data_IF_227253761091
#
_entry.id   IF_227253761091
#
_cell.length_a   1.000
_cell.length_b   1.000
_cell.length_c   1.000
_cell.angle_alpha   90.00
_cell.angle_beta   90.00
_cell.angle_gamma   90.00
#
_symmetry.space_group_name_H-M   'P 1'
#
loop_
_entity.id
_entity.type
_entity.pdbx_description
1 polymer ?
#
# COMPACT_ATOMS: atom_id res chain seq x y z
N UNK A 1 22.28 36.76 -27.08
CA UNK A 1 20.84 36.22 -26.51
C UNK A 1 21.02 34.55 -26.81
N UNK A 2 20.86 34.39 -25.88
CA UNK A 2 21.03 32.06 -25.70
C UNK A 2 19.18 32.01 -25.61
N UNK A 3 19.18 31.09 -26.81
CA UNK A 3 17.39 29.99 -27.08
C UNK A 3 17.89 29.34 -25.76
N UNK A 4 17.33 29.02 -24.66
CA UNK A 4 17.05 27.82 -23.71
C UNK A 4 15.91 27.05 -23.98
N UNK A 5 15.70 25.70 -24.14
CA UNK A 5 14.82 24.39 -25.00
C UNK A 5 13.86 24.65 -23.61
N UNK A 6 12.77 24.79 -23.87
CA UNK A 6 11.31 24.35 -23.40
C UNK A 6 11.79 22.92 -22.41
N UNK A 7 11.43 23.18 -20.97
CA UNK A 7 11.73 22.28 -20.22
C UNK A 7 10.14 21.58 -19.98
N UNK A 8 10.05 20.50 -20.80
CA UNK A 8 8.56 19.48 -20.64
C UNK A 8 9.34 18.84 -19.66
N UNK A 9 8.48 19.05 -18.41
CA UNK A 9 7.89 18.33 -17.10
C UNK A 9 7.92 16.57 -17.47
N UNK A 10 8.80 15.93 -17.74
CA UNK A 10 8.25 14.39 -18.16
C UNK A 10 7.27 14.32 -16.79
N UNK A 11 5.86 13.98 -17.61
CA UNK A 11 4.54 13.27 -16.98
C UNK A 11 5.22 12.03 -16.49
N UNK A 12 5.20 11.66 -15.14
CA UNK A 12 5.63 10.64 -14.07
C UNK A 12 5.11 9.07 -14.60
N UNK A 13 5.33 8.63 -15.01
CA UNK A 13 5.12 7.16 -15.35
C UNK A 13 3.80 6.67 -14.45
N UNK A 14 2.97 6.54 -14.47
CA UNK A 14 2.11 6.27 -13.86
C UNK A 14 0.71 7.15 -14.10
N UNK A 15 0.25 8.38 -14.36
CA UNK A 15 -0.93 9.08 -14.78
C UNK A 15 -1.01 8.80 -15.99
N UNK A 16 -0.32 7.91 -16.86
CA UNK A 16 -1.13 7.15 -17.99
C UNK A 16 -1.86 6.29 -17.33
N UNK A 17 -1.82 5.26 -16.54
CA UNK A 17 -2.59 4.82 -15.90
C UNK A 17 -3.90 5.28 -14.86
N UNK A 18 -3.33 5.84 -14.09
CA UNK A 18 -4.54 6.44 -13.57
C UNK A 18 -5.56 7.59 -14.36
N UNK A 19 -5.02 8.07 -15.62
CA UNK A 19 -5.87 8.83 -16.44
C UNK A 19 -6.66 7.54 -17.79
N UNK A 20 -6.03 6.95 -17.55
CA UNK A 20 -6.45 5.57 -18.45
C UNK A 20 -7.23 5.38 -18.25
N UNK A 21 -6.75 4.19 -16.55
CA UNK A 21 -7.70 3.39 -15.52
C UNK A 21 -9.19 4.63 -15.40
N UNK A 22 -9.41 5.74 -15.61
CA UNK A 22 -10.50 6.69 -14.68
C UNK A 22 -11.21 6.83 -16.28
N UNK A 23 -10.52 7.37 -17.54
CA UNK A 23 -11.55 7.41 -18.39
C UNK A 23 -11.89 6.16 -19.03
N UNK A 24 -11.04 4.91 -18.81
CA UNK A 24 -11.52 3.65 -19.34
C UNK A 24 -12.49 3.18 -18.48
N UNK A 25 -12.34 3.34 -16.92
CA UNK A 25 -13.05 3.23 -15.96
C UNK A 25 -14.81 3.74 -16.04
N UNK A 26 -14.47 4.84 -16.62
CA UNK A 26 -15.69 5.73 -16.49
C UNK A 26 -16.77 5.61 -17.72
N UNK A 27 -15.57 4.85 -18.97
CA UNK A 27 -16.67 4.48 -19.78
C UNK A 27 -16.87 3.20 -19.68
N UNK A 28 -16.17 2.08 -19.17
CA UNK A 28 -16.43 0.87 -19.06
C UNK A 28 -17.29 0.19 -18.36
N UNK A 29 -17.23 1.08 -16.77
CA UNK A 29 -17.99 0.28 -15.87
C UNK A 29 -18.44 1.76 -15.19
N UNK A 30 -19.76 2.47 -15.63
CA UNK A 30 -20.34 2.91 -14.27
C UNK A 30 -20.72 1.99 -12.76
N UNK A 31 -19.98 2.35 -11.72
CA UNK A 31 -19.68 2.01 -10.55
C UNK A 31 -21.11 2.05 -10.24
N UNK A 32 -21.40 0.55 -9.85
CA UNK A 32 -22.86 0.75 -9.58
C UNK A 32 -23.25 1.16 -8.25
N UNK A 33 -24.39 2.07 -8.27
CA UNK A 33 -24.67 2.99 -6.78
C UNK A 33 -24.95 1.40 -5.95
N UNK A 34 -24.56 1.08 -5.05
CA UNK A 34 -24.35 0.75 -4.02
C UNK A 34 -24.62 -0.85 -4.07
N UNK A 35 -23.82 -1.57 -5.07
CA UNK A 35 -23.39 -2.91 -5.22
C UNK A 35 -22.26 -3.57 -4.55
N UNK A 36 -22.28 -5.12 -4.73
CA UNK A 36 -21.28 -5.20 -4.34
C UNK A 36 -19.83 -5.16 -5.23
N UNK A 37 -18.50 -5.31 -5.12
CA UNK A 37 -17.59 -5.30 -6.34
C UNK A 37 -17.24 -6.47 -6.43
N UNK A 38 -17.13 -6.67 -7.74
CA UNK A 38 -16.71 -7.84 -8.32
C UNK A 38 -15.21 -8.14 -7.66
N UNK A 39 -14.58 -9.43 -7.09
CA UNK A 39 -14.06 -9.69 -6.79
C UNK A 39 -12.31 -9.88 -7.06
N UNK A 40 -12.48 -9.61 -9.05
CA UNK A 40 -11.74 -9.79 -9.61
C UNK A 40 -10.96 -7.90 -9.47
N UNK A 41 -12.00 -7.17 -9.70
CA UNK A 41 -11.83 -5.35 -9.49
C UNK A 41 -11.29 -5.32 -8.27
N UNK A 42 -11.33 -5.81 -7.23
CA UNK A 42 -10.79 -5.70 -5.46
C UNK A 42 -9.92 -6.38 -5.34
N UNK A 43 -9.47 -7.42 -6.25
CA UNK A 43 -7.90 -8.04 -6.19
C UNK A 43 -7.24 -6.85 -7.12
N UNK A 44 -7.40 -6.40 -8.13
CA UNK A 44 -6.55 -5.31 -8.72
C UNK A 44 -6.36 -4.44 -8.24
N UNK A 45 -7.11 -3.80 -7.39
CA UNK A 45 -7.31 -2.36 -6.52
C UNK A 45 -6.19 -2.66 -5.71
N UNK A 46 -6.04 -3.81 -4.76
CA UNK A 46 -5.34 -4.24 -3.86
C UNK A 46 -3.62 -4.40 -4.58
N UNK A 47 -3.43 -4.88 -5.36
CA UNK A 47 -1.94 -4.74 -6.54
C UNK A 47 -1.79 -3.41 -6.55
N UNK A 48 -2.51 -2.44 -7.28
CA UNK A 48 -2.55 -1.21 -7.63
C UNK A 48 -2.24 -0.49 -6.27
N UNK A 49 -2.77 -0.63 -5.00
CA UNK A 49 -2.55 0.33 -3.84
C UNK A 49 -1.21 0.35 -3.60
N UNK A 50 -0.73 -1.20 -2.98
CA UNK A 50 0.66 -1.80 -2.93
C UNK A 50 1.65 -1.47 -3.92
N UNK A 51 1.68 -1.19 -4.79
CA UNK A 51 2.68 -0.41 -6.28
C UNK A 51 2.64 1.02 -5.92
N UNK A 52 1.69 2.02 -5.52
CA UNK A 52 1.58 3.28 -4.90
C UNK A 52 2.28 3.48 -3.41
N UNK A 53 2.33 2.65 -2.97
CA UNK A 53 2.95 2.82 -1.55
C UNK A 53 4.65 1.99 -1.92
N UNK A 54 4.75 1.52 -2.72
CA UNK A 54 6.01 0.96 -3.18
C UNK A 54 6.82 2.20 -3.75
N UNK A 55 6.74 2.59 -4.71
CA UNK A 55 6.48 4.13 -5.26
C UNK A 55 6.68 5.02 -4.44
N UNK A 56 6.12 5.32 -3.57
CA UNK A 56 5.65 6.83 -2.41
C UNK A 56 6.95 6.08 -1.10
N UNK A 57 7.38 4.75 -1.32
CA UNK A 57 8.35 4.71 0.12
C UNK A 57 9.19 4.75 -0.92
N UNK A 58 10.00 4.67 -2.46
CA UNK A 58 11.38 5.14 -2.59
C UNK A 58 11.47 6.56 -2.99
N UNK A 59 10.26 7.14 -3.31
CA UNK A 59 10.67 8.62 -2.84
C UNK A 59 10.44 9.46 -1.71
N UNK A 60 10.60 8.76 -0.50
CA UNK A 60 10.88 8.81 0.58
C UNK A 60 12.13 8.24 1.06
N UNK A 61 13.00 7.64 0.06
CA UNK A 61 14.07 7.23 0.55
C UNK A 61 13.98 5.80 1.46
N UNK A 62 13.23 5.21 1.48
CA UNK A 62 12.95 3.57 2.39
C UNK A 62 13.27 2.62 0.97
N UNK A 63 13.89 1.80 1.22
CA UNK A 63 13.61 0.74 0.51
C UNK A 63 12.53 -0.19 0.73
N UNK A 64 12.11 -0.93 -0.29
CA UNK A 64 10.30 -1.50 -0.51
C UNK A 64 10.41 -2.72 -0.21
N UNK A 65 9.62 -3.03 0.28
CA UNK A 65 9.22 -4.85 -0.25
C UNK A 65 7.69 -5.18 -0.41
N UNK A 66 7.12 -5.78 -1.68
CA UNK A 66 6.38 -7.05 -1.53
C UNK A 66 6.66 -8.11 -1.32
N UNK A 67 5.33 -9.25 -0.74
CA UNK A 67 5.63 -10.81 -0.79
C UNK A 67 6.10 -11.17 -1.95
N UNK A 68 6.66 -12.35 -1.95
CA UNK A 68 7.00 -12.30 -2.91
C UNK A 68 5.64 -13.31 -4.14
N UNK A 69 4.69 -13.58 -3.40
CA UNK A 69 3.28 -14.16 -4.68
C UNK A 69 2.79 -13.14 -4.67
N UNK A 70 3.30 -12.07 -4.70
CA UNK A 70 2.57 -10.25 -5.57
C UNK A 70 3.89 -10.21 -6.47
N UNK A 71 4.51 -10.39 -6.58
CA UNK A 71 5.79 -9.84 -7.49
C UNK A 71 5.49 -9.46 -8.65
N UNK A 72 4.92 -10.98 -9.08
CA UNK A 72 4.11 -11.01 -10.74
C UNK A 72 3.04 -10.19 -10.93
N UNK A 73 1.91 -9.88 -10.10
CA UNK A 73 1.05 -8.86 -10.54
C UNK A 73 1.50 -7.64 -11.28
N UNK A 74 0.48 -7.13 -11.95
CA UNK A 74 0.41 -5.86 -12.36
C UNK A 74 0.36 -4.53 -11.92
N UNK A 75 1.44 -3.57 -11.81
CA UNK A 75 1.04 -2.13 -11.49
C UNK A 75 1.45 -1.52 -12.77
N UNK A 76 -0.05 -0.94 -13.37
CA UNK A 76 0.20 -0.39 -14.71
C UNK A 76 0.99 -1.35 -15.57
N UNK A 77 2.09 -0.79 -15.98
CA UNK A 77 2.62 -1.18 -17.30
C UNK A 77 3.82 -2.29 -16.78
N UNK A 78 4.37 -2.34 -15.22
CA UNK A 78 5.03 -3.36 -14.90
C UNK A 78 4.76 -4.05 -13.76
N UNK A 79 5.66 -5.05 -13.34
CA UNK A 79 5.03 -5.93 -12.39
C UNK A 79 5.79 -5.62 -10.87
N UNK A 80 5.08 -5.64 -9.52
CA UNK A 80 4.99 -5.22 -8.29
C UNK A 80 6.55 -5.46 -8.06
N UNK A 81 7.07 -6.69 -8.19
CA UNK A 81 8.59 -7.09 -8.01
C UNK A 81 10.05 -6.40 -8.77
N UNK A 82 9.26 -5.43 -9.99
CA UNK A 82 10.22 -4.84 -11.17
C UNK A 82 10.47 -3.23 -10.05
N UNK A 83 9.66 -3.24 -9.34
CA UNK A 83 9.29 -2.02 -8.88
C UNK A 83 10.27 -1.66 -7.42
N UNK A 84 9.29 -2.33 -6.89
CA UNK A 84 10.17 -2.70 -5.37
C UNK A 84 11.65 -2.80 -5.14
N UNK A 85 12.33 -3.02 -4.16
CA UNK A 85 13.84 -2.90 -4.22
C UNK A 85 13.86 -4.78 -3.86
N UNK A 86 13.10 -4.56 -2.97
CA UNK A 86 13.27 -6.32 -2.27
C UNK A 86 11.71 -7.17 -2.38
N UNK A 87 12.09 -8.21 -2.83
CA UNK A 87 11.06 -9.76 -2.60
C UNK A 87 11.26 -10.12 -1.94
N UNK A 88 12.58 -10.38 -0.82
CA UNK A 88 12.73 -11.23 -0.04
C UNK A 88 13.36 -10.23 1.45
N UNK A 89 12.96 -10.37 2.88
CA UNK A 89 13.10 -9.89 3.57
C UNK A 89 14.66 -9.63 4.17
N UNK A 90 15.33 -9.03 4.70
CA UNK A 90 16.02 -8.85 5.84
C UNK A 90 15.91 -9.50 6.96
N UNK A 91 17.20 -10.40 7.48
CA UNK A 91 17.10 -11.38 8.67
C UNK A 91 17.05 -10.32 10.10
N UNK A 92 16.04 -8.95 10.04
CA UNK A 92 15.92 -8.07 11.76
C UNK A 92 15.36 -8.67 12.86
N UNK A 93 15.27 -10.13 13.24
CA UNK A 93 14.98 -10.82 14.81
C UNK A 93 14.41 -12.55 13.84
N UNK A 94 13.79 -12.61 14.80
CA UNK A 94 13.52 -14.09 14.88
C UNK A 94 12.51 -14.71 14.08
N UNK A 95 12.86 -15.81 13.67
CA UNK A 95 12.90 -16.55 12.51
C UNK A 95 10.97 -16.44 12.11
N UNK A 96 10.15 -16.20 14.05
CA UNK A 96 8.55 -16.54 13.56
C UNK A 96 8.40 -15.39 13.18
N UNK A 97 9.11 -14.20 13.80
CA UNK A 97 8.39 -12.72 13.27
C UNK A 97 9.00 -12.67 11.74
N UNK A 98 10.43 -12.94 11.27
CA UNK A 98 10.51 -12.89 9.53
C UNK A 98 8.95 -13.75 9.24
N UNK A 99 9.04 -15.30 9.74
CA UNK A 99 7.60 -15.40 8.90
C UNK A 99 6.39 -14.76 8.39
N UNK A 100 5.98 -13.93 10.05
CA UNK A 100 4.62 -13.00 10.14
C UNK A 100 4.60 -12.21 8.79
N UNK A 101 6.31 -11.40 9.03
CA UNK A 101 6.21 -9.88 8.35
C UNK A 101 6.09 -9.95 6.90
N UNK A 102 6.63 -11.41 6.37
CA UNK A 102 6.58 -11.86 4.97
C UNK A 102 5.08 -11.72 4.38
N UNK A 103 3.94 -12.24 5.55
CA UNK A 103 2.72 -11.87 4.62
C UNK A 103 1.91 -10.35 4.58
N UNK A 104 2.72 -9.41 5.34
CA UNK A 104 2.78 -8.22 4.79
C UNK A 104 2.57 -7.49 3.47
N UNK A 105 1.61 -7.08 3.13
CA UNK A 105 1.74 -6.49 1.75
C UNK A 105 2.52 -5.76 1.42
N UNK A 106 3.07 -4.77 2.78
CA UNK A 106 4.50 -3.58 2.16
C UNK A 106 4.68 -3.35 3.02
N UNK A 107 6.04 -3.10 2.92
CA UNK A 107 6.93 -2.72 4.15
C UNK A 107 7.95 -1.70 3.86
N UNK A 108 8.50 -1.01 4.71
CA UNK A 108 9.23 -0.22 4.05
C UNK A 108 10.59 -0.04 5.45
N UNK A 109 11.67 0.02 4.64
CA UNK A 109 12.69 -0.81 5.59
C UNK A 109 13.91 0.69 5.39
N UNK A 110 13.83 1.08 6.66
CA UNK A 110 15.55 2.29 7.21
C UNK A 110 16.55 2.04 6.43
N UNK A 111 17.51 3.11 6.47
CA UNK A 111 18.79 2.75 6.30
C UNK A 111 19.64 1.47 7.05
N UNK A 112 18.83 1.14 8.02
CA UNK A 112 19.49 0.17 8.63
C UNK A 112 18.85 -1.70 8.69
N UNK A 113 18.27 -1.63 7.48
CA UNK A 113 17.26 -2.85 6.85
C UNK A 113 16.28 -3.11 8.01
N UNK A 114 16.03 -2.11 8.94
CA UNK A 114 14.81 -2.51 10.01
C UNK A 114 13.39 -1.96 9.38
N UNK A 115 12.74 -3.00 10.11
CA UNK A 115 11.12 -2.44 9.50
C UNK A 115 10.77 -0.73 9.98
N UNK A 116 10.59 0.38 9.16
CA UNK A 116 10.00 1.09 9.42
C UNK A 116 8.38 1.69 9.56
N UNK A 117 8.17 1.33 8.25
CA UNK A 117 6.14 1.08 8.20
C UNK A 117 6.42 -0.15 7.77
N UNK A 118 4.99 -0.49 8.06
CA UNK A 118 4.25 -1.94 7.97
C UNK A 118 2.33 -1.21 7.40
N UNK A 119 2.22 -2.13 6.20
CA UNK A 119 1.11 -1.12 5.42
C UNK A 119 0.12 -2.63 4.85
N UNK A 120 -1.17 -2.76 5.05
CA UNK A 120 -2.31 -4.04 5.17
C UNK A 120 -3.15 -3.40 3.76
N UNK A 121 -3.05 -3.54 2.67
CA UNK A 121 -4.37 -3.28 1.60
C UNK A 121 -5.54 -4.08 2.11
N UNK A 122 -6.62 -2.99 2.11
CA UNK A 122 -7.86 -4.35 2.68
C UNK A 122 -9.01 -3.31 1.71
N UNK A 123 -8.64 -4.06 0.40
CA UNK A 123 -10.15 -3.95 -0.52
C UNK A 123 -11.02 -4.32 0.46
N UNK A 124 -11.65 -5.60 0.27
CA UNK A 124 -12.23 -6.59 0.85
C UNK A 124 -12.06 -7.53 1.91
N UNK A 125 -11.14 -7.65 2.35
CA UNK A 125 -10.42 -8.66 2.71
C UNK A 125 -10.68 -8.20 4.68
N UNK A 126 -11.07 -9.48 5.23
CA UNK A 126 -11.03 -9.34 6.97
C UNK A 126 -10.17 -8.89 7.23
N UNK A 127 -10.04 -7.57 7.99
CA UNK A 127 -9.70 -6.60 8.97
C UNK A 127 -8.80 -6.85 9.78
N UNK A 128 -9.55 -8.28 10.44
CA UNK A 128 -8.69 -8.80 11.51
C UNK A 128 -7.62 -9.41 11.66
N UNK A 129 -7.76 -9.95 10.35
CA UNK A 129 -6.76 -10.64 9.94
C UNK A 129 -4.89 -10.17 9.96
N UNK A 130 -5.40 -8.74 9.38
CA UNK A 130 -4.47 -7.58 9.22
C UNK A 130 -3.69 -6.72 10.39
N UNK A 131 -5.09 -6.61 11.47
CA UNK A 131 -4.89 -6.01 12.40
C UNK A 131 -3.77 -7.50 13.79
N UNK A 132 -4.05 -8.48 13.66
CA UNK A 132 -3.65 -9.58 13.99
C UNK A 132 -2.45 -10.03 13.65
N UNK A 133 -1.80 -9.83 12.89
CA UNK A 133 -0.56 -9.59 11.57
C UNK A 133 0.23 -8.47 12.52
N UNK A 134 -0.21 -7.48 12.72
CA UNK A 134 0.19 -6.49 13.38
C UNK A 134 0.63 -6.57 14.60
N UNK A 135 -0.69 -6.99 15.21
CA UNK A 135 -0.46 -7.70 17.32
C UNK A 135 0.79 -8.52 17.04
N UNK A 136 1.17 -9.17 16.52
CA UNK A 136 2.28 -10.27 16.45
C UNK A 136 3.76 -9.97 15.77
N UNK A 137 3.79 -8.44 15.84
CA UNK A 137 4.80 -7.57 15.27
C UNK A 137 4.59 -6.38 15.83
N UNK A 138 3.89 -6.14 17.20
CA UNK A 138 3.88 -5.22 18.03
C UNK A 138 4.97 -4.56 19.01
N UNK A 139 5.84 -5.78 18.84
CA UNK A 139 7.44 -5.43 19.50
C UNK A 139 8.43 -4.56 18.76
N UNK A 140 8.14 -4.52 17.41
CA UNK A 140 9.03 -3.56 16.72
C UNK A 140 8.49 -1.98 16.82
N UNK A 141 9.66 -1.04 16.87
CA UNK A 141 8.78 0.00 16.24
C UNK A 141 8.88 0.61 15.01
N UNK A 142 7.92 0.32 14.35
CA UNK A 142 7.03 0.47 13.31
C UNK A 142 5.73 1.03 13.25
N UNK A 143 5.55 1.66 12.23
CA UNK A 143 4.20 2.59 11.69
C UNK A 143 3.37 1.67 10.87
N UNK A 144 2.08 1.30 11.93
CA UNK A 144 1.50 0.18 11.25
C UNK A 144 0.24 0.91 10.72
N UNK A 145 -0.18 0.28 9.18
CA UNK A 145 -1.10 1.18 8.57
C UNK A 145 -2.21 0.42 7.69
N UNK A 146 -3.39 0.33 8.05
CA UNK A 146 -4.57 -0.01 7.21
C UNK A 146 -4.54 1.03 6.16
N UNK A 147 -4.28 0.46 4.49
CA UNK A 147 -4.97 1.48 3.78
C UNK A 147 -6.25 0.47 2.87
N UNK A 148 -7.58 1.49 2.73
CA UNK A 148 -8.48 0.71 2.50
C UNK A 148 -9.77 2.14 2.01
N UNK A 149 -10.65 1.63 1.17
CA UNK A 149 -11.95 2.72 0.86
C UNK A 149 -12.28 3.63 2.52
N UNK A 150 -12.84 4.49 2.15
CA UNK A 150 -13.05 5.95 3.11
C UNK A 150 -14.39 4.74 3.98
N UNK A 151 -15.26 4.57 3.04
CA UNK A 151 -16.27 3.76 3.78
C UNK A 151 -16.39 2.48 5.03
N UNK A 152 -14.75 1.39 4.96
CA UNK A 152 -14.05 0.73 5.74
C UNK A 152 -13.65 1.25 6.84
N UNK A 153 -13.73 2.62 7.08
CA UNK A 153 -13.21 2.82 7.90
C UNK A 153 -13.53 2.95 9.50
N UNK A 154 -14.99 2.81 9.76
CA UNK A 154 -16.16 2.45 10.22
C UNK A 154 -15.90 0.62 10.78
N UNK A 155 -15.68 -0.21 10.27
CA UNK A 155 -15.07 -1.57 10.37
C UNK A 155 -13.79 -1.75 11.07
N UNK A 156 -12.81 -0.30 10.24
CA UNK A 156 -11.46 -0.29 10.88
C UNK A 156 -11.73 0.07 12.66
N UNK A 157 -12.78 1.14 13.24
CA UNK A 157 -12.86 1.60 14.42
C UNK A 157 -13.49 0.59 14.89
N UNK A 158 -14.19 -0.10 14.39
CA UNK A 158 -14.71 -0.97 15.35
C UNK A 158 -14.03 -2.30 15.59
N UNK A 159 -13.22 -3.10 15.33
CA UNK A 159 -12.53 -4.28 15.30
C UNK A 159 -11.43 -3.66 15.66
N UNK A 160 -10.46 -2.36 15.84
CA UNK A 160 -9.30 -2.10 16.41
C UNK A 160 -9.64 -1.72 18.39
N UNK A 161 -10.78 -1.88 18.59
CA UNK A 161 -11.32 -1.46 20.20
C UNK A 161 -11.52 -2.88 20.79
N UNK A 162 -11.36 -3.98 20.15
CA UNK A 162 -11.50 -4.94 20.52
C UNK A 162 -10.09 -5.51 21.40
N UNK A 163 -10.25 -5.93 22.49
CA UNK A 163 -9.43 -6.07 24.03
C UNK A 163 -7.89 -6.61 23.15
N UNK A 164 -8.21 -7.69 22.41
CA UNK A 164 -7.09 -8.27 21.73
C UNK A 164 -6.20 -7.55 21.07
N UNK A 165 -6.37 -6.30 20.78
CA UNK A 165 -5.65 -5.72 19.92
C UNK A 165 -5.03 -4.13 21.05
N UNK A 166 -5.23 -4.19 22.40
CA UNK A 166 -5.48 -3.04 23.05
C UNK A 166 -3.84 -2.61 23.27
N UNK A 167 -2.98 -3.15 23.11
CA UNK A 167 -1.36 -2.70 22.55
C UNK A 167 -0.89 -1.74 21.46
N UNK A 168 -1.77 -2.43 20.43
CA UNK A 168 -1.72 -2.13 19.25
C UNK A 168 -2.95 -0.77 18.89
N UNK A 169 -3.42 -0.30 19.58
CA UNK A 169 -4.71 0.41 19.29
C UNK A 169 -4.19 2.21 18.78
N UNK A 170 -3.08 1.78 19.48
CA UNK A 170 -2.78 3.66 19.95
C UNK A 170 -2.49 3.70 18.51
N UNK A 171 -1.80 2.57 17.56
CA UNK A 171 -0.42 2.42 16.79
C UNK A 171 -0.87 2.47 15.31
N UNK A 172 -1.99 1.90 15.77
CA UNK A 172 -2.45 1.58 13.65
C UNK A 172 -2.76 2.39 13.70
N UNK A 173 -3.28 2.98 12.47
CA UNK A 173 -3.57 4.02 11.35
C UNK A 173 -4.01 3.82 10.31
N UNK A 174 -5.61 4.62 10.26
CA UNK A 174 -6.62 4.13 8.87
C UNK A 174 -5.79 5.01 7.99
N UNK A 175 -5.57 4.80 6.78
CA UNK A 175 -4.77 5.18 5.95
C UNK A 175 -6.02 5.57 4.47
N UNK A 176 -7.01 6.49 4.28
CA UNK A 176 -8.03 6.27 3.14
C UNK A 176 -7.45 6.49 1.78
N UNK A 177 -8.34 5.35 0.60
CA UNK A 177 -7.38 4.97 -0.78
C UNK A 177 -7.14 6.56 -1.16
N UNK A 178 -8.11 7.31 -1.31
CA UNK A 178 -8.21 8.99 -1.70
C UNK A 178 -7.10 9.79 -1.20
N UNK A 179 -6.65 9.56 0.08
CA UNK A 179 -5.90 10.05 0.90
C UNK A 179 -4.11 9.27 0.41
N UNK A 180 -4.01 8.86 -0.19
CA UNK A 180 -2.88 7.93 -0.57
C UNK A 180 -2.60 8.62 -1.67
N UNK A 181 -3.47 8.26 -2.66
CA UNK A 181 -3.66 8.99 -4.03
C UNK A 181 -3.11 10.51 -4.04
N UNK A 182 -3.91 11.35 -3.19
CA UNK A 182 -3.53 12.67 -3.14
C UNK A 182 -2.22 12.80 -2.37
N UNK A 183 -1.35 12.41 -1.86
CA UNK A 183 0.03 12.50 -1.34
C UNK A 183 0.57 12.00 -3.00
N UNK A 184 0.46 10.99 -3.13
CA UNK A 184 0.88 10.13 -4.97
C UNK A 184 1.03 11.13 -5.82
N UNK A 185 -0.19 11.91 -5.75
CA UNK A 185 0.00 12.87 -7.39
C UNK A 185 0.26 14.52 -6.84
N UNK A 186 0.35 14.94 -5.51
CA UNK A 186 0.89 16.36 -5.42
C UNK A 186 2.42 16.28 -4.68
N UNK A 187 2.69 15.25 -4.57
CA UNK A 187 4.39 15.13 -4.28
C UNK A 187 4.40 15.63 -3.49
N UNK A 188 3.80 15.95 -2.24
CA UNK A 188 4.10 16.89 -0.96
C UNK A 188 4.54 15.82 -0.01
N UNK A 189 5.32 15.90 0.67
CA UNK A 189 5.68 14.16 1.29
C UNK A 189 5.88 14.15 2.77
#
# INVERSE_FOLDING_TARGET
MRNTPGHIHPLKPGLYCLKELTSKYEEEYSLPDEGDIPPEVEERNHWYYQGLLVELGKARNYKTYVPAQDKNRTFGNQKLGDVCDMTRLPNFGYQSFIRRARTVDVIWFNRRDMPAKMFEVEMSTDMLNSLTKFNELRDFYTQLKIVAPAPRHAHFADRIEMDTFHEIRGRVKFMGTDALEKKYITGRW
#
